data_IF_473336951034
#
_entry.id   IF_473336951034
#
_cell.length_a   1.000
_cell.length_b   1.000
_cell.length_c   1.000
_cell.angle_alpha   90.00
_cell.angle_beta   90.00
_cell.angle_gamma   90.00
#
_symmetry.space_group_name_H-M   'P 1'
#
loop_
_entity.id
_entity.type
_entity.pdbx_description
1 polymer ?
#
# COMPACT_ATOMS: atom_id res chain seq x y z
N UNK A 1 28.04 -49.69 9.80
CA UNK A 1 27.06 -50.20 8.24
C UNK A 1 25.76 -49.34 9.09
N UNK A 2 25.45 -48.33 8.42
CA UNK A 2 25.58 -46.97 7.82
C UNK A 2 24.59 -46.04 8.15
N UNK A 3 25.26 -44.64 8.40
CA UNK A 3 26.05 -43.52 7.58
C UNK A 3 24.89 -42.93 6.30
N UNK A 4 24.43 -42.00 6.76
CA UNK A 4 23.00 -40.98 5.49
C UNK A 4 22.03 -41.29 5.74
N UNK A 5 21.09 -40.55 5.56
CA UNK A 5 20.23 -39.02 5.64
C UNK A 5 18.94 -38.77 5.18
N UNK A 6 18.69 -37.03 5.21
CA UNK A 6 19.59 -36.17 6.35
C UNK A 6 18.33 -35.09 6.04
N UNK A 7 18.25 -33.92 7.21
CA UNK A 7 17.48 -32.68 7.08
C UNK A 7 16.55 -31.87 6.48
N UNK A 8 16.22 -32.02 7.18
CA UNK A 8 14.60 -31.08 6.35
C UNK A 8 13.52 -30.14 7.68
N UNK A 9 14.74 -29.13 8.06
CA UNK A 9 14.13 -27.82 8.88
C UNK A 9 12.89 -27.09 8.78
N UNK A 10 12.14 -26.45 9.78
CA UNK A 10 11.48 -25.17 9.74
C UNK A 10 9.88 -25.46 9.13
N UNK A 11 9.15 -25.85 10.41
CA UNK A 11 8.33 -24.59 10.30
C UNK A 11 8.14 -25.36 12.17
N UNK A 12 8.33 -26.16 12.59
CA UNK A 12 7.42 -26.88 14.09
C UNK A 12 7.85 -25.94 14.89
N UNK A 13 8.75 -25.19 15.06
CA UNK A 13 9.80 -24.63 16.50
C UNK A 13 8.61 -23.68 17.60
N UNK A 14 7.59 -22.95 16.98
CA UNK A 14 6.98 -21.98 17.85
C UNK A 14 5.34 -22.42 17.98
N UNK A 15 5.05 -23.77 17.38
CA UNK A 15 3.94 -24.09 18.15
C UNK A 15 4.04 -25.35 19.31
N UNK A 16 5.45 -25.97 19.17
CA UNK A 16 6.02 -27.18 20.06
C UNK A 16 6.22 -26.65 21.65
N UNK A 17 7.05 -25.36 21.52
CA UNK A 17 7.32 -24.25 22.63
C UNK A 17 6.07 -24.05 23.19
N UNK A 18 4.74 -23.70 22.48
CA UNK A 18 4.07 -23.05 23.03
C UNK A 18 3.21 -24.39 24.32
N UNK A 19 3.09 -25.15 23.69
CA UNK A 19 2.48 -26.10 24.49
C UNK A 19 2.89 -26.77 25.83
N UNK A 20 4.54 -27.06 25.87
CA UNK A 20 5.38 -27.14 26.36
C UNK A 20 5.31 -26.47 27.89
N UNK A 21 4.95 -25.30 27.33
CA UNK A 21 4.55 -23.97 28.62
C UNK A 21 3.50 -23.89 29.37
N UNK A 22 2.58 -24.96 28.73
CA UNK A 22 1.06 -24.73 29.50
C UNK A 22 0.88 -25.53 30.47
N UNK A 23 1.67 -26.43 30.63
CA UNK A 23 1.50 -27.45 31.95
C UNK A 23 2.17 -26.79 33.40
N UNK A 24 2.85 -26.10 33.62
CA UNK A 24 3.37 -25.53 35.32
C UNK A 24 3.02 -24.24 35.66
N UNK A 25 1.61 -24.04 35.83
CA UNK A 25 1.02 -23.90 36.87
C UNK A 25 1.36 -22.17 36.73
N UNK A 26 0.76 -21.36 36.09
CA UNK A 26 0.28 -19.71 36.83
C UNK A 26 -0.60 -19.22 35.79
N UNK A 27 -1.99 -19.50 35.66
CA UNK A 27 -2.62 -18.60 34.74
C UNK A 27 -3.36 -17.42 35.27
N UNK A 28 -2.57 -16.27 36.23
CA UNK A 28 -2.55 -15.18 36.24
C UNK A 28 -2.04 -14.30 35.09
N UNK A 29 -0.99 -14.67 34.53
CA UNK A 29 -0.08 -13.86 33.82
C UNK A 29 -0.43 -13.72 32.25
N UNK A 30 -0.95 -14.89 31.77
CA UNK A 30 -0.94 -14.72 30.24
C UNK A 30 -1.69 -14.03 29.72
N UNK A 31 -2.95 -13.00 30.01
CA UNK A 31 -3.44 -12.24 29.50
C UNK A 31 -2.62 -11.26 29.23
N UNK A 32 -1.60 -10.84 29.72
CA UNK A 32 -0.49 -9.59 29.48
C UNK A 32 0.47 -9.86 28.49
N UNK A 33 0.74 -11.36 28.56
CA UNK A 33 1.53 -11.85 27.88
C UNK A 33 1.57 -11.89 26.19
N UNK A 34 0.53 -12.08 26.21
CA UNK A 34 -0.61 -12.67 24.50
C UNK A 34 -0.44 -11.29 24.18
N UNK A 35 -1.10 -9.98 24.60
CA UNK A 35 -0.84 -8.94 24.97
C UNK A 35 0.05 -8.02 24.25
N UNK A 36 1.28 -8.17 25.16
CA UNK A 36 2.46 -7.66 24.53
C UNK A 36 3.06 -8.18 23.16
N UNK A 37 3.02 -10.04 23.19
CA UNK A 37 3.44 -10.16 21.69
C UNK A 37 2.46 -10.26 20.27
N UNK A 38 1.21 -9.46 20.67
CA UNK A 38 0.67 -9.34 19.61
C UNK A 38 0.63 -7.66 19.87
N UNK A 39 1.17 -6.72 20.04
CA UNK A 39 1.64 -5.20 20.36
C UNK A 39 1.88 -4.70 18.51
N UNK A 40 0.30 -4.48 18.15
CA UNK A 40 0.65 -4.08 16.86
C UNK A 40 1.47 -4.46 15.36
N UNK A 41 1.03 -5.44 15.38
CA UNK A 41 0.96 -5.54 13.82
C UNK A 41 0.17 -5.35 12.85
N UNK A 42 0.48 -4.17 12.81
CA UNK A 42 -0.10 -3.25 11.77
C UNK A 42 0.18 -3.61 10.50
N UNK A 43 -1.14 -3.66 9.83
CA UNK A 43 -0.80 -4.09 8.44
C UNK A 43 -0.64 -2.84 7.64
N UNK A 44 0.68 -3.14 7.33
CA UNK A 44 1.23 -1.30 6.28
C UNK A 44 0.12 -1.37 5.12
N UNK A 45 -0.47 -0.01 5.16
CA UNK A 45 -1.43 0.07 4.18
C UNK A 45 -0.37 1.17 3.01
N UNK A 46 -1.09 0.45 1.64
CA UNK A 46 0.02 1.14 0.75
C UNK A 46 -1.22 1.70 -0.59
N UNK A 47 -0.96 3.25 -1.08
CA UNK A 47 -1.81 3.70 -1.54
C UNK A 47 -1.18 3.81 -2.95
N UNK A 48 -1.68 3.30 -3.90
CA UNK A 48 -1.11 3.45 -5.42
C UNK A 48 -1.97 4.17 -6.19
N UNK A 49 -1.42 5.54 -6.58
CA UNK A 49 -1.88 6.02 -7.33
C UNK A 49 -1.09 6.60 -8.31
N UNK A 50 -2.16 6.43 -9.29
CA UNK A 50 -1.47 6.38 -11.05
C UNK A 50 -2.65 7.57 -11.90
N UNK A 51 -1.67 7.55 -13.07
CA UNK A 51 -2.37 8.01 -13.96
C UNK A 51 -2.04 7.31 -15.63
N UNK A 52 -3.25 6.90 -16.40
CA UNK A 52 -2.66 6.51 -17.53
C UNK A 52 -3.33 7.01 -18.81
N UNK A 53 -3.18 7.42 -19.61
CA UNK A 53 -3.36 7.81 -20.72
C UNK A 53 -3.94 6.27 -21.65
N UNK A 54 -2.40 5.79 -21.84
CA UNK A 54 -2.61 4.44 -23.00
C UNK A 54 -2.50 3.20 -22.68
N UNK A 55 -3.07 2.94 -20.96
CA UNK A 55 -2.63 2.20 -20.19
C UNK A 55 -1.53 1.07 -19.78
N UNK A 56 -0.42 1.38 -20.38
CA UNK A 56 0.90 1.69 -19.76
C UNK A 56 1.28 1.47 -18.74
N UNK A 57 0.93 2.13 -17.83
CA UNK A 57 0.76 2.71 -16.63
C UNK A 57 0.31 1.75 -15.74
N UNK A 58 -1.54 2.00 -16.10
CA UNK A 58 -2.35 1.06 -15.62
C UNK A 58 -1.54 -0.59 -15.39
N UNK A 59 -1.31 -1.15 -16.36
CA UNK A 59 -0.57 -2.32 -16.18
C UNK A 59 0.72 -2.63 -15.34
N UNK A 60 1.15 -1.68 -15.47
CA UNK A 60 2.41 -1.39 -13.98
C UNK A 60 2.03 -1.20 -12.74
N UNK A 61 0.89 -0.35 -12.54
CA UNK A 61 0.19 -0.15 -11.19
C UNK A 61 -0.43 -1.84 -10.64
N UNK A 62 -1.28 -2.56 -11.57
CA UNK A 62 -1.57 -3.40 -11.64
C UNK A 62 -0.73 -4.85 -10.86
N UNK A 63 0.77 -4.42 -11.43
CA UNK A 63 1.99 -5.16 -10.75
C UNK A 63 2.33 -5.07 -9.77
N UNK A 64 2.49 -3.65 -9.21
CA UNK A 64 2.87 -3.38 -8.24
C UNK A 64 2.08 -3.66 -7.47
N UNK A 65 0.20 -3.38 -7.53
CA UNK A 65 -0.10 -3.98 -6.52
C UNK A 65 -0.55 -5.66 -6.32
N UNK A 66 -0.62 -6.21 -7.10
CA UNK A 66 -0.21 -7.89 -6.83
C UNK A 66 0.99 -8.09 -6.22
N UNK A 67 2.19 -7.52 -6.34
CA UNK A 67 3.75 -7.46 -5.95
C UNK A 67 3.33 -7.12 -4.11
N UNK A 68 2.56 -5.84 -3.35
CA UNK A 68 2.40 -5.79 -2.43
C UNK A 68 1.49 -6.49 -1.60
N UNK A 69 0.81 -6.66 -2.57
CA UNK A 69 0.18 -7.68 -1.87
C UNK A 69 0.07 -9.13 -1.50
N UNK A 70 0.81 -9.59 -2.42
CA UNK A 70 2.06 -10.94 -1.75
C UNK A 70 2.48 -10.90 -0.63
N UNK A 71 3.46 -9.66 -0.41
CA UNK A 71 4.17 -9.58 0.56
C UNK A 71 3.34 -9.14 2.25
N UNK A 72 1.55 -9.63 1.78
CA UNK A 72 0.58 -9.10 2.78
C UNK A 72 0.44 -7.59 3.61
N UNK A 73 0.72 -6.57 2.59
CA UNK A 73 0.14 -5.09 2.66
C UNK A 73 -0.94 -5.12 2.29
N UNK A 74 -2.19 -4.18 2.84
CA UNK A 74 -3.47 -3.55 2.36
C UNK A 74 -3.09 -2.27 1.38
N UNK A 75 -3.31 -2.75 0.40
CA UNK A 75 -3.08 -2.41 -0.79
C UNK A 75 -4.71 -1.50 -1.51
N UNK A 76 -4.28 -0.06 -1.45
CA UNK A 76 -5.68 0.78 -2.31
C UNK A 76 -5.13 1.42 -3.56
N UNK A 77 -5.81 0.86 -4.87
CA UNK A 77 -5.28 1.37 -5.98
C UNK A 77 -6.26 2.83 -6.49
N UNK A 78 -6.03 3.59 -6.90
CA UNK A 78 -6.45 4.97 -7.40
C UNK A 78 -6.14 5.82 -8.82
N UNK A 79 -6.82 6.00 -9.52
CA UNK A 79 -6.61 7.24 -10.88
C UNK A 79 -6.39 7.92 -10.55
N UNK A 80 -5.53 8.98 -10.86
CA UNK A 80 -5.45 10.68 -11.12
C UNK A 80 -6.77 11.19 -12.45
N UNK A 81 -7.35 11.93 -11.67
CA UNK A 81 -8.52 13.00 -12.70
C UNK A 81 -7.74 13.11 -14.33
N UNK A 82 -8.72 12.88 -15.23
CA UNK A 82 -8.29 13.18 -16.15
C UNK A 82 -8.66 15.03 -16.42
N UNK A 83 -7.93 15.41 -17.20
CA UNK A 83 -8.04 16.87 -17.59
C UNK A 83 -8.14 17.12 -19.13
N UNK A 84 -7.78 16.23 -19.64
CA UNK A 84 -8.68 16.58 -21.13
C UNK A 84 -9.92 16.15 -21.18
N UNK A 85 -10.41 16.89 -22.06
CA UNK A 85 -12.26 16.76 -22.38
C UNK A 85 -12.06 15.48 -23.60
N UNK A 86 -13.26 14.92 -23.76
CA UNK A 86 -13.46 13.52 -24.50
C UNK A 86 -13.35 13.83 -25.82
N UNK A 87 -13.32 14.84 -26.45
CA UNK A 87 -12.88 15.00 -27.85
C UNK A 87 -11.55 15.13 -27.86
N UNK A 88 -10.97 15.58 -27.07
CA UNK A 88 -9.42 15.45 -27.32
C UNK A 88 -8.87 14.04 -26.82
N UNK A 89 -9.43 12.97 -26.13
CA UNK A 89 -9.06 11.99 -26.00
C UNK A 89 -9.83 11.24 -27.16
N UNK A 90 -10.53 11.11 -27.75
CA UNK A 90 -11.23 10.84 -29.42
C UNK A 90 -10.36 10.63 -30.28
N UNK A 91 -9.65 12.12 -30.25
CA UNK A 91 -8.47 12.81 -31.25
C UNK A 91 -7.26 11.96 -30.93
N UNK A 92 -6.89 12.10 -29.88
CA UNK A 92 -5.65 11.18 -29.57
C UNK A 92 -5.85 9.80 -29.52
N UNK A 93 -6.92 9.23 -29.84
CA UNK A 93 -7.26 7.97 -30.00
C UNK A 93 -7.07 7.31 -28.93
N UNK A 94 -7.67 7.54 -27.78
CA UNK A 94 -6.98 7.36 -26.25
C UNK A 94 -7.55 6.45 -25.86
N UNK A 95 -7.14 4.95 -25.60
CA UNK A 95 -8.30 4.08 -24.98
C UNK A 95 -9.42 4.31 -24.05
N UNK A 96 -10.57 3.72 -23.75
CA UNK A 96 -11.30 4.17 -22.87
C UNK A 96 -10.90 4.06 -21.88
N UNK A 97 -11.07 4.84 -20.28
CA UNK A 97 -10.48 4.64 -18.59
C UNK A 97 -10.92 3.37 -18.19
N UNK A 98 -9.92 2.67 -18.01
CA UNK A 98 -10.76 1.83 -16.55
C UNK A 98 -11.36 2.34 -15.85
N UNK A 99 -11.97 1.44 -14.88
CA UNK A 99 -13.42 1.37 -14.00
C UNK A 99 -12.83 1.57 -13.06
N UNK A 100 -11.29 2.34 -12.47
CA UNK A 100 -10.96 2.12 -10.79
C UNK A 100 -11.15 3.61 -10.60
N UNK A 101 -11.38 3.66 -9.45
CA UNK A 101 -11.53 4.88 -8.13
C UNK A 101 -10.63 5.72 -8.42
N UNK A 102 -11.42 7.03 -8.86
CA UNK A 102 -10.98 8.24 -9.04
C UNK A 102 -10.41 9.05 -8.00
N UNK A 103 -9.37 9.14 -7.27
CA UNK A 103 -8.75 10.10 -6.52
C UNK A 103 -9.03 11.17 -6.77
N UNK A 104 -10.47 11.95 -6.27
CA UNK A 104 -10.88 13.25 -5.98
C UNK A 104 -10.59 14.06 -5.01
N UNK A 105 -11.22 15.10 -4.68
CA UNK A 105 -10.67 16.26 -3.74
C UNK A 105 -10.95 15.67 -2.21
N UNK A 106 -12.42 15.35 -2.34
CA UNK A 106 -13.09 14.33 -1.12
C UNK A 106 -12.37 13.41 -0.81
N UNK A 107 -10.95 12.71 -1.55
CA UNK A 107 -10.45 11.03 -1.09
C UNK A 107 -9.38 11.07 -0.33
N UNK A 108 -8.85 12.81 -0.23
CA UNK A 108 -7.42 13.42 -0.25
C UNK A 108 -6.71 13.14 1.09
N UNK A 109 -7.89 12.60 2.07
CA UNK A 109 -7.64 12.25 3.19
C UNK A 109 -7.05 10.67 3.53
N UNK A 110 -7.59 9.57 2.24
CA UNK A 110 -6.66 8.10 1.76
C UNK A 110 -5.09 8.72 1.60
N UNK A 111 -4.51 10.04 1.43
CA UNK A 111 -3.04 9.78 1.33
C UNK A 111 -2.52 10.14 2.97
N UNK A 112 -3.27 10.59 3.58
CA UNK A 112 -3.23 10.76 5.19
C UNK A 112 -3.51 9.57 5.52
N UNK A 113 -4.45 8.66 5.20
CA UNK A 113 -4.65 7.29 6.16
C UNK A 113 -3.05 6.17 5.55
N UNK A 114 -2.78 6.31 4.49
CA UNK A 114 -1.35 5.15 4.24
C UNK A 114 -0.59 5.54 4.68
N UNK A 115 0.55 4.29 4.86
CA UNK A 115 1.66 4.32 5.58
C UNK A 115 2.86 4.73 4.51
N UNK A 116 2.52 4.11 3.18
CA UNK A 116 3.61 4.89 1.88
C UNK A 116 2.21 4.82 0.86
N UNK A 117 3.17 5.40 0.12
CA UNK A 117 2.75 6.21 -1.38
C UNK A 117 3.23 5.87 -2.79
N UNK A 118 2.45 5.07 -3.59
CA UNK A 118 3.54 4.92 -5.18
C UNK A 118 2.64 6.03 -6.35
N UNK A 119 3.62 6.37 -6.91
CA UNK A 119 2.90 7.49 -7.70
C UNK A 119 3.45 6.64 -9.10
N UNK A 120 2.71 6.20 -10.09
CA UNK A 120 2.28 6.01 -11.40
C UNK A 120 2.14 6.97 -12.27
N UNK A 121 3.25 7.50 -13.44
CA UNK A 121 2.79 8.56 -14.27
C UNK A 121 3.70 8.56 -15.38
N UNK A 122 2.96 8.86 -16.95
CA UNK A 122 3.86 9.04 -18.09
C UNK A 122 4.92 9.89 -17.93
N UNK A 123 5.92 10.01 -18.52
CA UNK A 123 6.42 11.22 -18.71
C UNK A 123 6.00 11.91 -19.83
N UNK A 124 6.32 13.68 -19.80
CA UNK A 124 6.32 14.14 -20.87
C UNK A 124 7.34 15.69 -20.59
N UNK A 125 8.27 15.44 -21.81
CA UNK A 125 8.85 16.26 -22.03
C UNK A 125 10.12 15.77 -20.54
N UNK A 126 10.42 14.80 -20.10
CA UNK A 126 11.47 14.73 -19.25
C UNK A 126 10.60 15.16 -17.39
N UNK A 127 9.17 15.57 -17.70
CA UNK A 127 8.07 15.96 -16.31
C UNK A 127 7.60 14.89 -16.19
N UNK A 128 6.55 15.24 -15.09
CA UNK A 128 5.40 14.56 -15.26
C UNK A 128 4.05 15.03 -16.26
N UNK A 129 3.08 14.24 -16.13
CA UNK A 129 1.77 14.69 -16.88
C UNK A 129 1.39 15.87 -16.20
N UNK A 130 0.29 16.90 -17.17
CA UNK A 130 -0.25 17.94 -16.36
C UNK A 130 -1.10 17.11 -15.52
N UNK A 131 -1.69 15.80 -15.78
CA UNK A 131 -3.05 15.43 -14.43
C UNK A 131 -2.11 15.16 -13.45
N UNK A 132 -1.13 14.73 -13.57
CA UNK A 132 -0.53 14.34 -11.74
C UNK A 132 -0.10 15.37 -11.40
N UNK A 133 0.40 16.56 -12.30
CA UNK A 133 0.39 17.92 -11.77
C UNK A 133 -0.33 18.78 -10.76
N UNK A 134 -1.45 19.10 -11.54
CA UNK A 134 -2.51 19.11 -11.16
C UNK A 134 -3.37 18.69 -9.78
N UNK A 135 -3.33 17.09 -9.60
CA UNK A 135 -3.78 16.52 -8.39
C UNK A 135 -2.71 17.04 -7.03
N UNK A 136 -1.16 17.36 -7.76
CA UNK A 136 -0.15 17.33 -6.55
C UNK A 136 -0.74 19.04 -6.28
N UNK A 137 -1.20 19.42 -6.89
CA UNK A 137 -1.33 21.33 -7.23
C UNK A 137 -2.84 21.44 -5.91
N UNK A 138 -3.88 20.47 -5.94
CA UNK A 138 -4.57 20.10 -4.77
C UNK A 138 -4.28 19.96 -3.97
N UNK A 139 -3.45 19.35 -3.43
CA UNK A 139 -2.70 18.90 -2.38
C UNK A 139 -2.07 20.05 -1.26
N UNK A 140 -2.35 21.12 -1.24
CA UNK A 140 -1.98 22.34 -1.11
C UNK A 140 -2.43 22.75 0.37
N UNK A 141 -3.68 22.11 0.51
CA UNK A 141 -4.30 22.17 2.20
C UNK A 141 -3.96 20.87 3.04
N UNK A 142 -3.17 19.76 2.49
CA UNK A 142 -2.65 18.37 3.21
C UNK A 142 -0.87 19.35 3.67
N UNK A 143 -0.57 19.84 2.66
CA UNK A 143 0.58 20.02 2.82
C UNK A 143 1.12 21.57 4.06
N UNK A 144 0.01 22.54 3.91
CA UNK A 144 0.16 23.54 5.01
C UNK A 144 0.16 22.95 6.09
N UNK A 145 -0.90 21.86 6.66
CA UNK A 145 -1.43 21.26 7.58
C UNK A 145 -0.11 20.58 7.94
N UNK A 146 0.82 20.27 7.10
CA UNK A 146 1.94 18.66 7.85
C UNK A 146 1.25 17.79 7.73
N UNK A 147 0.04 16.95 7.07
CA UNK A 147 -0.49 15.73 7.44
C UNK A 147 0.04 14.43 6.67
N UNK A 148 1.46 15.04 5.77
CA UNK A 148 2.01 14.46 4.61
C UNK A 148 3.20 13.40 5.16
N UNK A 149 3.07 14.28 6.84
CA UNK A 149 4.55 14.18 7.50
C UNK A 149 4.48 13.34 8.36
N UNK A 150 5.50 12.16 8.69
CA UNK A 150 5.39 11.06 9.37
C UNK A 150 5.33 11.92 11.03
N UNK A 151 6.56 12.73 11.05
CA UNK A 151 6.47 12.74 12.96
C UNK A 151 5.23 13.32 13.87
N UNK A 152 4.13 13.14 13.38
CA UNK A 152 2.69 13.52 13.87
C UNK A 152 1.92 12.35 14.21
N UNK A 153 2.39 11.25 13.65
CA UNK A 153 1.47 9.95 14.15
C UNK A 153 2.18 9.27 15.51
N UNK A 154 3.38 9.99 16.08
CA UNK A 154 3.99 9.68 17.12
C UNK A 154 4.03 10.52 18.71
N UNK A 155 3.09 11.45 17.88
CA UNK A 155 2.71 12.49 19.55
C UNK A 155 1.33 12.61 20.08
N UNK A 156 0.86 11.36 20.20
CA UNK A 156 -0.77 10.69 20.75
C UNK A 156 -0.58 9.56 21.45
#
# INVERSE_FOLDING_TARGET
MSFGQGIGESLNGISIRLVRFLLRGKLRTLGSFIFETLGSYKMTKILVVYYSMYGHIKKMADQVVEGAQSEGCEVELYQVPETLSDDILKLLKAPPKPSDPVLRFELHDKLVEADAIIFGFPTRFGMMCAQMKAMFDSLGHLWQSGQLEEDKKQQL
#
